data_IF_491456286612
#
_entry.id   IF_491456286612
#
_cell.length_a   1.000
_cell.length_b   1.000
_cell.length_c   1.000
_cell.angle_alpha   90.00
_cell.angle_beta   90.00
_cell.angle_gamma   90.00
#
_symmetry.space_group_name_H-M   'P 1'
#
loop_
_entity.id
_entity.type
_entity.pdbx_description
1 polymer ?
#
# COMPACT_ATOMS: atom_id res chain seq x y z
N UNK A 1 -14.90 -3.47 -5.84
CA UNK A 1 -13.90 -3.04 -5.11
C UNK A 1 -14.04 -2.96 -3.82
N UNK A 2 -12.87 -3.30 -3.03
CA UNK A 2 -12.58 -3.18 -1.50
C UNK A 2 -11.90 -2.37 -1.07
N UNK A 3 -12.23 -1.59 -0.24
CA UNK A 3 -11.77 -0.53 0.42
C UNK A 3 -11.57 -0.98 2.28
N UNK A 4 -10.64 -1.24 2.43
CA UNK A 4 -10.24 -1.43 4.09
C UNK A 4 -9.58 -0.16 5.19
N UNK A 5 -10.23 0.07 6.26
CA UNK A 5 -9.57 0.63 7.21
C UNK A 5 -9.12 -0.26 8.36
N UNK A 6 -8.34 -0.29 7.87
CA UNK A 6 -7.53 -1.41 8.89
C UNK A 6 -7.11 -1.05 10.17
N UNK A 7 -7.44 0.33 10.66
CA UNK A 7 -6.95 1.23 11.79
C UNK A 7 -8.20 1.33 12.02
N UNK A 8 -9.54 0.77 11.99
CA UNK A 8 -10.62 0.46 12.96
C UNK A 8 -10.77 -0.39 14.14
N UNK A 9 -11.60 -0.65 15.28
CA UNK A 9 -11.44 -1.33 16.20
C UNK A 9 -11.33 -2.78 15.82
N UNK A 10 -12.18 -3.44 14.58
CA UNK A 10 -12.58 -4.69 15.00
C UNK A 10 -11.40 -5.48 13.90
N UNK A 11 -10.09 -4.20 13.58
CA UNK A 11 -8.86 -4.78 12.95
C UNK A 11 -7.69 -5.22 14.07
N UNK A 12 -7.81 -4.61 15.03
CA UNK A 12 -7.03 -4.06 16.42
C UNK A 12 -7.23 -4.36 17.74
N UNK A 13 -8.40 -5.08 17.73
CA UNK A 13 -8.74 -5.84 18.94
C UNK A 13 -7.31 -6.89 19.64
N UNK A 14 -6.90 -6.39 20.53
CA UNK A 14 -5.84 -7.59 21.11
C UNK A 14 -4.37 -7.13 19.97
N UNK A 15 -3.75 -6.20 18.96
CA UNK A 15 -2.83 -5.95 18.14
C UNK A 15 -2.76 -4.81 18.45
N UNK A 16 -1.35 -4.20 18.08
CA UNK A 16 -0.72 -2.63 17.86
C UNK A 16 -1.97 -2.69 16.33
N UNK A 17 -1.70 -0.94 16.20
CA UNK A 17 -2.82 -0.36 15.37
C UNK A 17 -1.88 -0.44 13.74
N UNK A 18 -2.11 -0.76 12.74
CA UNK A 18 -1.64 -0.88 11.29
C UNK A 18 -0.02 -0.05 11.02
N UNK A 19 -0.51 1.38 11.65
CA UNK A 19 0.76 2.24 11.45
C UNK A 19 2.10 1.73 12.19
N UNK A 20 1.58 1.23 13.29
CA UNK A 20 3.21 1.30 14.39
C UNK A 20 3.27 -0.68 14.45
N UNK A 21 2.45 -1.50 14.08
CA UNK A 21 2.92 -2.73 13.56
C UNK A 21 2.15 -3.65 12.44
N UNK A 22 2.98 -3.06 10.97
CA UNK A 22 2.60 -3.42 9.62
C UNK A 22 2.13 -4.91 9.63
N UNK A 23 1.70 -5.78 10.63
CA UNK A 23 1.57 -7.50 10.42
C UNK A 23 0.07 -7.47 10.05
N UNK A 24 -1.19 -6.74 10.38
CA UNK A 24 -2.17 -7.12 10.04
C UNK A 24 -2.11 -6.43 8.71
N UNK A 25 -1.99 -5.89 8.56
CA UNK A 25 -1.43 -5.18 6.92
C UNK A 25 -1.00 -6.17 6.07
N UNK A 26 -0.38 -6.57 6.25
CA UNK A 26 0.77 -7.92 5.59
C UNK A 26 -0.37 -9.15 5.34
N UNK A 27 -1.09 -9.25 6.77
CA UNK A 27 -1.48 -10.45 6.30
C UNK A 27 -3.22 -10.45 5.82
N UNK A 28 -3.87 -9.19 5.71
CA UNK A 28 -5.28 -8.59 5.25
C UNK A 28 -4.35 -8.54 3.50
N UNK A 29 -3.17 -8.24 3.44
CA UNK A 29 -2.93 -7.86 2.17
C UNK A 29 -2.57 -9.56 1.64
N UNK A 30 -1.83 -10.57 1.86
CA UNK A 30 -1.88 -11.69 1.89
C UNK A 30 -3.35 -12.47 1.19
N UNK A 31 -4.17 -12.37 2.12
CA UNK A 31 -5.49 -12.97 2.24
C UNK A 31 -6.35 -12.49 1.53
N UNK A 32 -6.21 -11.02 0.76
CA UNK A 32 -7.30 -10.87 -0.13
C UNK A 32 -6.41 -10.26 -1.55
N UNK A 33 -5.25 -10.28 -1.72
CA UNK A 33 -4.89 -10.06 -3.00
C UNK A 33 -4.79 -10.85 -4.07
N UNK A 34 -5.63 -11.35 -4.92
CA UNK A 34 -5.22 -12.39 -5.98
C UNK A 34 -5.74 -12.13 -7.44
N UNK A 35 -6.01 -13.21 -7.82
CA UNK A 35 -5.60 -13.14 -9.43
C UNK A 35 -6.65 -11.94 -9.93
N UNK A 36 -7.92 -11.77 -9.61
CA UNK A 36 -9.10 -10.90 -9.92
C UNK A 36 -8.79 -9.58 -9.50
N UNK A 37 -7.77 -9.20 -8.81
CA UNK A 37 -7.08 -8.06 -8.52
C UNK A 37 -6.39 -6.96 -9.42
N UNK A 38 -7.16 -6.02 -9.86
CA UNK A 38 -6.11 -5.14 -11.24
C UNK A 38 -5.96 -4.34 -10.59
N UNK A 39 -5.91 -3.79 -9.34
CA UNK A 39 -5.56 -2.29 -9.04
C UNK A 39 -5.44 -2.54 -7.27
N UNK A 40 -3.77 -2.48 -6.83
CA UNK A 40 -3.74 -2.03 -5.43
C UNK A 40 -3.36 -0.50 -5.48
N UNK A 41 -4.50 0.40 -4.14
CA UNK A 41 -4.01 1.18 -3.72
C UNK A 41 -3.77 0.97 -2.33
N UNK A 42 -2.46 2.23 -1.79
CA UNK A 42 -2.36 2.37 -0.91
C UNK A 42 -1.68 3.09 -0.27
N UNK A 43 -1.98 3.99 1.10
CA UNK A 43 -1.09 4.82 2.07
C UNK A 43 -0.57 4.83 2.81
N UNK A 44 0.99 5.33 2.86
CA UNK A 44 2.04 5.09 3.50
C UNK A 44 1.92 6.73 4.45
N UNK A 45 1.86 6.24 6.19
CA UNK A 45 2.18 7.34 6.85
C UNK A 45 3.12 7.31 7.62
N UNK A 46 3.96 8.45 7.69
CA UNK A 46 4.92 8.81 8.07
C UNK A 46 4.96 9.28 9.39
N UNK A 47 6.19 9.36 10.65
CA UNK A 47 6.13 10.34 11.73
C UNK A 47 6.43 9.59 12.44
N UNK A 48 6.38 10.55 14.17
CA UNK A 48 6.31 9.95 15.48
C UNK A 48 5.27 9.06 15.69
N UNK A 49 5.70 7.29 15.88
CA UNK A 49 4.56 6.28 16.12
C UNK A 49 4.74 5.63 15.24
N UNK A 50 4.68 5.99 13.78
CA UNK A 50 4.51 4.85 12.88
C UNK A 50 5.50 4.34 13.03
N UNK A 51 5.88 3.12 12.13
CA UNK A 51 6.42 1.75 11.93
C UNK A 51 8.30 2.52 11.65
N UNK A 52 8.91 1.50 11.48
CA UNK A 52 10.53 2.01 11.39
C UNK A 52 10.77 2.14 9.46
N UNK A 53 9.85 1.54 8.76
CA UNK A 53 9.93 1.36 7.27
C UNK A 53 8.71 1.02 7.23
N UNK A 54 7.60 2.18 6.83
CA UNK A 54 6.51 1.43 6.52
C UNK A 54 6.30 1.20 4.79
N UNK A 55 6.98 2.05 4.31
CA UNK A 55 7.56 1.67 2.79
C UNK A 55 7.90 0.35 2.54
N UNK A 56 8.78 -0.13 3.27
CA UNK A 56 9.61 -1.30 3.14
C UNK A 56 8.50 -2.12 3.37
N UNK A 57 7.39 -2.52 4.24
CA UNK A 57 6.74 -2.95 4.58
C UNK A 57 5.83 -3.30 3.77
N UNK A 58 5.04 -2.04 3.00
CA UNK A 58 4.51 -2.47 2.11
C UNK A 58 5.07 -3.04 0.64
N UNK A 59 5.97 -2.67 0.60
CA UNK A 59 7.30 -3.57 -0.70
C UNK A 59 7.40 -5.01 -0.45
N UNK A 60 7.46 -5.29 1.30
CA UNK A 60 7.50 -6.83 1.13
C UNK A 60 6.39 -7.52 0.76
N UNK A 61 4.81 -6.91 0.86
CA UNK A 61 3.75 -7.75 0.37
C UNK A 61 3.35 -7.96 -0.49
N UNK A 62 3.64 -6.69 -1.15
CA UNK A 62 4.06 -6.44 -3.43
C UNK A 62 4.84 -7.96 -3.48
N UNK A 63 5.91 -7.88 -3.44
CA UNK A 63 7.04 -8.64 -3.79
C UNK A 63 6.59 -10.08 -3.13
N UNK A 64 5.80 -10.29 -2.65
CA UNK A 64 5.26 -11.71 -1.97
C UNK A 64 4.15 -12.27 -3.11
N UNK A 65 3.03 -10.73 -2.98
CA UNK A 65 1.99 -11.31 -4.00
C UNK A 65 2.01 -11.01 -5.74
N UNK A 66 3.21 -10.56 -6.16
CA UNK A 66 3.60 -10.68 -7.12
C UNK A 66 4.09 -12.38 -7.72
N UNK A 67 5.05 -12.32 -6.66
CA UNK A 67 5.73 -13.86 -6.66
C UNK A 67 4.63 -15.20 -6.56
N UNK A 68 3.34 -15.29 -6.02
CA UNK A 68 2.37 -15.96 -5.90
C UNK A 68 1.58 -15.83 -7.32
N UNK A 69 1.47 -14.73 -7.94
CA UNK A 69 0.45 -14.48 -9.09
C UNK A 69 1.52 -14.76 -10.64
N UNK A 70 2.73 -14.55 -10.49
CA UNK A 70 3.83 -14.72 -11.53
C UNK A 70 3.34 -16.09 -11.89
N UNK A 71 3.00 -16.55 -11.83
CA UNK A 71 2.44 -18.20 -11.81
C UNK A 71 0.98 -18.20 -12.59
N UNK A 72 0.51 -17.34 -12.54
CA UNK A 72 -0.66 -17.20 -13.20
C UNK A 72 -0.51 -16.05 -14.50
N UNK A 73 0.47 -15.61 -14.50
CA UNK A 73 0.88 -14.57 -15.65
C UNK A 73 -0.05 -13.36 -15.50
N UNK A 74 -0.65 -13.03 -13.98
CA UNK A 74 -1.11 -11.75 -13.76
C UNK A 74 -0.44 -11.10 -13.02
N UNK A 75 -0.69 -9.78 -13.10
CA UNK A 75 0.17 -8.51 -12.65
C UNK A 75 -0.92 -7.10 -12.30
N UNK A 76 -0.76 -6.62 -11.03
CA UNK A 76 -1.79 -5.44 -10.93
C UNK A 76 -0.85 -3.84 -10.95
N UNK A 77 -1.45 -2.98 -10.68
CA UNK A 77 -1.30 -1.56 -10.86
C UNK A 77 -0.82 -1.27 -9.60
N UNK A 78 -0.04 -0.76 -9.28
CA UNK A 78 0.39 0.02 -8.29
C UNK A 78 0.26 1.29 -7.58
N UNK A 79 -0.52 1.84 -6.96
CA UNK A 79 -0.94 3.08 -6.94
C UNK A 79 -0.67 3.48 -5.40
N UNK A 80 0.11 4.73 -4.84
CA UNK A 80 -0.14 4.90 -3.50
C UNK A 80 0.08 6.58 -3.33
N UNK A 81 0.10 6.88 -2.09
CA UNK A 81 0.60 8.27 -1.27
C UNK A 81 1.29 8.00 -0.17
N UNK A 82 2.27 9.23 -0.43
CA UNK A 82 2.81 9.09 0.85
C UNK A 82 2.41 10.13 2.14
N UNK A 83 2.34 10.36 3.34
CA UNK A 83 1.85 11.63 3.75
C UNK A 83 2.93 11.42 5.46
N UNK A 84 3.55 12.40 5.38
CA UNK A 84 4.86 12.91 6.44
C UNK A 84 5.75 13.99 5.82
N UNK A 85 6.55 14.27 6.55
CA UNK A 85 7.80 15.23 6.11
C UNK A 85 8.73 14.92 6.07
N UNK A 86 9.82 16.03 5.09
CA UNK A 86 11.21 15.31 5.41
C UNK A 86 11.86 15.63 6.41
N UNK A 87 11.39 16.00 7.54
CA UNK A 87 12.06 15.89 8.97
C UNK A 87 11.32 14.41 10.14
N UNK A 88 10.57 13.67 8.79
CA UNK A 88 10.21 12.52 9.81
C UNK A 88 11.12 11.24 9.85
N UNK A 89 11.01 11.02 10.57
CA UNK A 89 12.49 9.60 11.25
C UNK A 89 12.55 8.53 10.12
N UNK A 90 11.64 8.39 9.20
CA UNK A 90 11.11 7.30 7.98
C UNK A 90 11.90 7.75 6.59
N UNK A 91 12.18 9.15 6.32
CA UNK A 91 12.69 9.88 5.59
C UNK A 91 11.77 9.97 4.38
N UNK A 92 10.69 11.16 3.73
CA UNK A 92 9.93 10.96 3.03
C UNK A 92 10.15 10.56 1.47
N UNK A 93 11.62 11.12 1.20
CA UNK A 93 12.02 11.34 -0.23
C UNK A 93 12.49 9.22 -0.54
N UNK A 94 12.97 9.21 0.72
CA UNK A 94 13.57 7.83 0.72
C UNK A 94 12.28 6.59 1.22
N UNK A 95 11.49 7.13 1.34
CA UNK A 95 9.91 6.13 1.11
C UNK A 95 9.53 6.46 0.16
N UNK A 96 9.38 7.93 -0.40
CA UNK A 96 8.78 7.70 -1.55
C UNK A 96 9.56 6.91 -2.90
N UNK A 97 10.86 6.98 -2.60
CA UNK A 97 12.09 6.24 -3.83
C UNK A 97 11.78 4.69 -3.97
N UNK A 98 11.28 4.14 -2.61
CA UNK A 98 11.49 2.82 -2.56
C UNK A 98 10.19 2.45 -2.92
N UNK A 99 9.09 2.91 -2.76
CA UNK A 99 7.83 2.47 -3.11
C UNK A 99 8.10 2.62 -5.24
N UNK A 100 8.51 3.76 -5.43
CA UNK A 100 8.58 3.73 -6.66
C UNK A 100 10.02 3.08 -7.73
N UNK A 101 10.81 2.69 -7.25
CA UNK A 101 11.67 1.57 -7.28
C UNK A 101 11.29 0.07 -7.42
N UNK A 102 9.77 -0.07 -6.86
CA UNK A 102 9.08 -1.30 -6.87
C UNK A 102 7.94 -1.19 -8.04
N UNK A 103 8.10 -0.04 -9.01
CA UNK A 103 6.51 0.32 -9.83
C UNK A 103 5.58 1.01 -9.36
N UNK A 104 5.40 1.24 -7.91
CA UNK A 104 4.34 2.48 -7.88
C UNK A 104 4.43 3.54 -8.13
N UNK A 105 3.11 3.87 -8.98
CA UNK A 105 2.69 5.14 -8.88
C UNK A 105 2.67 6.30 -8.14
N UNK A 106 3.40 6.77 -6.92
CA UNK A 106 3.14 7.38 -6.05
C UNK A 106 2.57 9.32 -5.82
N UNK A 107 1.47 9.20 -5.58
CA UNK A 107 0.39 10.41 -6.16
C UNK A 107 0.95 11.43 -4.70
N UNK A 108 0.72 12.82 -4.96
CA UNK A 108 1.05 13.50 -4.46
C UNK A 108 0.51 13.65 -2.66
N UNK A 109 -0.82 12.88 -2.94
CA UNK A 109 -2.05 12.83 -2.07
C UNK A 109 -2.97 11.90 -2.06
N UNK A 110 -3.43 11.55 -0.68
CA UNK A 110 -4.51 10.10 -1.10
C UNK A 110 -5.27 10.38 -2.18
N UNK A 111 -5.90 11.77 -1.89
CA UNK A 111 -7.22 12.46 -2.87
C UNK A 111 -6.70 12.10 -4.67
N UNK A 112 -5.74 12.76 -4.87
CA UNK A 112 -4.85 12.04 -5.99
C UNK A 112 -4.49 10.98 -6.23
N UNK A 113 -4.19 9.84 -5.53
CA UNK A 113 -3.93 8.61 -5.95
C UNK A 113 -5.52 7.79 -5.92
N UNK A 114 -6.43 8.06 -5.34
CA UNK A 114 -7.92 7.77 -5.65
C UNK A 114 -8.22 8.42 -7.08
N UNK A 115 -7.99 9.57 -7.57
CA UNK A 115 -8.36 9.89 -8.60
C UNK A 115 -7.98 9.60 -9.98
N UNK A 116 -6.36 9.26 -9.65
CA UNK A 116 -5.28 8.34 -10.74
C UNK A 116 -6.58 7.04 -10.68
N UNK A 117 -6.53 6.06 -9.84
CA UNK A 117 -7.05 4.48 -9.34
C UNK A 117 -8.47 4.75 -10.14
N UNK A 118 -9.07 5.57 -10.20
CA UNK A 118 -10.49 5.50 -11.00
C UNK A 118 -10.55 6.10 -12.58
N UNK A 119 -9.45 6.80 -12.70
CA UNK A 119 -8.93 7.21 -14.65
C UNK A 119 -8.81 5.95 -14.86
N UNK A 120 -7.70 4.90 -14.18
CA UNK A 120 -7.37 3.82 -14.83
C UNK A 120 -8.44 2.49 -14.30
N UNK A 121 -9.01 2.46 -13.95
CA UNK A 121 -10.28 1.47 -13.97
C UNK A 121 -11.29 2.08 -14.73
N UNK A 122 -11.83 3.12 -15.21
CA UNK A 122 -12.59 3.77 -16.91
C UNK A 122 -11.71 3.34 -17.94
N UNK A 123 -10.42 3.78 -17.74
CA UNK A 123 -9.51 3.53 -19.06
C UNK A 123 -9.28 2.25 -19.60
N UNK A 124 -9.57 1.41 -18.25
CA UNK A 124 -9.38 -0.68 -19.01
C UNK A 124 -10.78 -0.92 -18.86
N UNK A 125 -12.12 -0.06 -18.43
CA UNK A 125 -13.40 -0.80 -18.33
C UNK A 125 -13.61 -1.67 -17.62
N UNK A 126 -13.13 -1.14 -15.94
CA UNK A 126 -13.59 -2.24 -14.66
C UNK A 126 -14.39 -1.17 -14.11
#
# INVERSE_FOLDING_TARGET
HICLDLGEDQFTRGRPHPMIDPMTRSEYFESTVDESTAIVLVDVVLGYGSYADPAGAVVESIELARERLTTAGKDFVLVASVTGTDQDPQDLFKSIKKLEDTGFIVMPSNAQAVRLTDRIMKAAGL
#
